data_IF_206800353863
#
_entry.id   IF_206800353863
#
_cell.length_a   1.000
_cell.length_b   1.000
_cell.length_c   1.000
_cell.angle_alpha   90.00
_cell.angle_beta   90.00
_cell.angle_gamma   90.00
#
_symmetry.space_group_name_H-M   'P 1'
#
loop_
_entity.id
_entity.type
_entity.pdbx_description
1 polymer ?
#
# COMPACT_ATOMS: atom_id res chain seq x y z
N UNK A 1 -2.55 -9.23 -15.85
CA UNK A 1 -1.56 -8.44 -15.76
C UNK A 1 0.25 -8.19 -15.56
N UNK A 2 0.36 -7.33 -15.66
CA UNK A 2 2.17 -6.81 -15.65
C UNK A 2 2.26 -6.71 -13.88
N UNK A 3 3.44 -6.77 -13.36
CA UNK A 3 4.13 -6.19 -12.38
C UNK A 3 3.88 -4.97 -11.98
N UNK A 4 4.36 -4.26 -13.44
CA UNK A 4 4.00 -2.84 -13.05
C UNK A 4 3.12 -2.20 -13.44
N UNK A 5 1.82 -2.73 -13.27
CA UNK A 5 1.03 -2.53 -12.86
C UNK A 5 0.21 -2.43 -11.85
N UNK A 6 0.18 -3.46 -11.01
CA UNK A 6 0.12 -3.73 -9.77
C UNK A 6 1.27 -2.56 -8.65
N UNK A 7 2.38 -2.33 -9.34
CA UNK A 7 3.00 -1.56 -8.83
C UNK A 7 3.18 -0.12 -8.72
N UNK A 8 2.28 0.37 -9.84
CA UNK A 8 1.85 1.64 -10.12
C UNK A 8 0.23 1.65 -9.13
N UNK A 9 -0.66 0.55 -8.80
CA UNK A 9 -1.34 0.55 -7.68
C UNK A 9 -0.74 0.50 -6.28
N UNK A 10 0.39 0.18 -6.05
CA UNK A 10 1.21 0.43 -4.73
C UNK A 10 1.30 2.19 -4.26
N UNK A 11 2.07 2.41 -5.48
CA UNK A 11 2.60 3.73 -5.76
C UNK A 11 1.01 4.94 -5.13
N UNK A 12 0.12 4.85 -6.26
CA UNK A 12 -1.02 5.59 -5.56
C UNK A 12 -1.76 5.44 -4.50
N UNK A 13 -1.55 4.28 -3.80
CA UNK A 13 -1.69 4.34 -2.39
C UNK A 13 -1.24 4.73 -1.44
N UNK A 14 -0.22 5.10 -1.78
CA UNK A 14 1.39 5.33 -0.98
C UNK A 14 1.06 7.08 -0.76
N UNK A 15 0.25 8.01 -2.00
CA UNK A 15 0.26 9.37 -2.48
C UNK A 15 -0.95 9.60 -1.73
N UNK A 16 -1.36 8.67 -0.80
CA UNK A 16 -2.69 9.23 -1.00
C UNK A 16 -2.70 10.12 1.08
N UNK A 17 -1.31 9.61 1.48
CA UNK A 17 -1.01 10.02 2.95
C UNK A 17 0.03 11.16 2.63
N UNK A 18 0.82 11.36 1.69
CA UNK A 18 1.45 12.18 1.31
C UNK A 18 1.29 13.06 2.81
N UNK A 19 2.45 13.79 3.37
CA UNK A 19 2.46 14.54 4.49
C UNK A 19 2.47 13.87 5.63
N UNK A 20 1.13 13.00 6.19
CA UNK A 20 0.81 12.55 7.00
C UNK A 20 1.92 11.25 7.90
N UNK A 21 2.89 10.55 7.23
CA UNK A 21 3.61 9.71 7.79
C UNK A 21 4.86 10.30 8.42
N UNK A 22 5.42 10.88 8.19
CA UNK A 22 6.79 11.74 8.53
C UNK A 22 6.94 11.17 9.78
N UNK A 23 8.24 10.76 10.69
CA UNK A 23 9.06 10.50 9.57
C UNK A 23 9.33 9.36 9.19
N UNK A 24 8.24 8.24 9.16
CA UNK A 24 8.27 7.43 8.42
C UNK A 24 8.06 7.53 6.47
N UNK A 25 8.67 6.45 5.96
CA UNK A 25 7.87 6.80 4.55
C UNK A 25 6.80 6.23 4.06
N UNK A 26 6.15 7.00 2.78
CA UNK A 26 5.24 7.11 2.19
C UNK A 26 5.08 5.43 1.91
N UNK A 27 4.33 4.43 1.81
CA UNK A 27 4.42 3.07 2.13
C UNK A 27 3.39 2.51 1.52
N UNK A 28 2.93 2.00 -0.06
CA UNK A 28 1.89 1.29 -0.32
C UNK A 28 1.49 -0.18 -0.22
N UNK A 29 0.77 -1.25 -0.29
CA UNK A 29 1.29 -2.36 -0.67
C UNK A 29 -0.17 -2.85 -1.45
N UNK A 30 -0.22 -4.11 -2.38
CA UNK A 30 -1.18 -4.94 -2.58
C UNK A 30 -0.76 -6.16 -3.12
N UNK A 31 -1.46 -7.06 -2.36
CA UNK A 31 -2.03 -8.28 -2.60
C UNK A 31 -2.82 -9.14 -3.81
N UNK A 32 -1.85 -9.84 -4.71
CA UNK A 32 -2.35 -10.15 -5.81
C UNK A 32 -2.75 -11.88 -5.92
N UNK A 33 -3.48 -12.75 -6.36
CA UNK A 33 -3.94 -13.80 -6.44
C UNK A 33 -4.95 -14.19 -7.65
N UNK A 34 -4.31 -15.26 -8.25
CA UNK A 34 -4.57 -15.38 -9.75
C UNK A 34 -5.07 -13.90 -10.34
N UNK A 35 -4.05 -13.07 -10.47
CA UNK A 35 -5.02 -11.88 -11.38
C UNK A 35 -5.41 -10.75 -10.93
N UNK A 36 -5.99 -11.44 -9.97
CA UNK A 36 -6.61 -10.15 -9.32
C UNK A 36 -5.88 -9.62 -7.97
N UNK A 37 -6.30 -8.56 -7.33
CA UNK A 37 -6.11 -7.67 -6.28
C UNK A 37 -7.04 -8.04 -5.01
N UNK A 38 -6.83 -8.61 -4.33
CA UNK A 38 -7.41 -9.80 -3.19
C UNK A 38 -7.31 -8.67 -1.86
N UNK A 39 -6.10 -7.89 -1.88
CA UNK A 39 -6.08 -6.96 -0.66
C UNK A 39 -4.85 -5.93 -1.07
N UNK A 40 -5.35 -4.11 0.08
CA UNK A 40 -5.04 -3.21 -0.53
C UNK A 40 -4.58 -2.69 0.94
N UNK A 41 -3.35 -2.17 0.98
CA UNK A 41 -2.99 -1.33 2.28
C UNK A 41 -2.16 -0.03 1.86
N UNK A 42 -2.14 0.90 3.12
CA UNK A 42 -0.96 2.08 2.70
C UNK A 42 -0.48 2.41 4.26
N UNK A 43 0.70 2.67 4.93
CA UNK A 43 0.90 3.34 5.75
C UNK A 43 0.28 4.66 6.20
N UNK A 44 -0.81 4.84 7.48
CA UNK A 44 -1.30 5.83 7.29
C UNK A 44 -0.69 6.98 8.30
N UNK A 45 -0.10 6.35 9.44
CA UNK A 45 0.76 7.66 10.33
C UNK A 45 2.15 6.80 10.73
N UNK A 46 3.13 7.56 11.15
CA UNK A 46 4.28 7.10 12.25
C UNK A 46 3.59 6.42 13.42
N UNK A 47 4.26 5.28 13.59
CA UNK A 47 3.90 4.32 14.93
C UNK A 47 2.60 3.77 14.23
N UNK A 48 2.06 3.71 13.52
CA UNK A 48 1.02 2.47 12.81
C UNK A 48 1.29 1.64 12.24
N UNK A 49 0.28 0.33 11.96
CA UNK A 49 0.92 -0.78 10.90
C UNK A 49 1.22 -0.19 9.92
N UNK A 50 2.24 -1.03 9.27
CA UNK A 50 2.82 -0.96 7.87
C UNK A 50 1.75 -1.47 6.81
N UNK A 51 1.95 -0.63 5.76
CA UNK A 51 0.93 -0.94 4.67
C UNK A 51 0.80 -2.33 4.36
N UNK A 52 1.82 -3.53 4.51
CA UNK A 52 1.31 -5.04 4.38
C UNK A 52 0.49 -5.41 5.56
N UNK A 53 0.49 -5.04 6.72
CA UNK A 53 -0.44 -5.33 7.55
C UNK A 53 -1.89 -4.88 7.09
N UNK A 54 -1.80 -3.54 6.86
CA UNK A 54 -3.43 -2.98 6.08
C UNK A 54 -3.83 -3.90 5.08
N UNK A 55 -2.75 -4.16 4.18
CA UNK A 55 -3.55 -4.78 2.64
C UNK A 55 -3.79 -6.58 3.33
N UNK A 56 -3.20 -7.12 4.41
CA UNK A 56 -3.74 -8.33 4.81
C UNK A 56 -4.94 -8.31 5.53
N UNK A 57 -5.55 -6.70 5.76
CA UNK A 57 -6.43 -6.88 6.86
C UNK A 57 -7.78 -6.03 5.65
N UNK A 58 -7.23 -5.99 5.03
CA UNK A 58 -8.51 -5.65 4.05
C UNK A 58 -9.84 -6.06 3.40
#
# INVERSE_FOLDING_TARGET
MTDEFYMRRCLVLAEKVEGYTYPNPLVGAVIVHNDRIIGEGYHHKAGEAHAEINAINS
#
